data_IF_928296557744
#
_entry.id   IF_928296557744
#
_cell.length_a   1.000
_cell.length_b   1.000
_cell.length_c   1.000
_cell.angle_alpha   90.00
_cell.angle_beta   90.00
_cell.angle_gamma   90.00
#
_symmetry.space_group_name_H-M   'P 1'
#
loop_
_entity.id
_entity.type
_entity.pdbx_description
1 polymer ?
#
# COMPACT_ATOMS: atom_id res chain seq x y z
N UNK A 1 5.76 39.03 12.02
CA UNK A 1 4.93 38.36 11.53
C UNK A 1 4.80 37.12 11.08
N UNK A 2 3.60 36.48 11.87
CA UNK A 2 3.88 34.80 12.00
C UNK A 2 3.54 34.37 10.40
N UNK A 3 4.01 33.11 10.17
CA UNK A 3 4.11 32.00 8.86
C UNK A 3 2.64 31.70 9.68
N UNK A 4 1.42 31.78 9.33
CA UNK A 4 0.15 30.52 9.47
C UNK A 4 0.73 29.17 8.79
N UNK A 5 1.13 28.25 10.24
CA UNK A 5 0.87 26.56 9.81
C UNK A 5 -0.48 26.23 9.92
N UNK A 6 -0.26 24.70 9.06
CA UNK A 6 -1.41 23.97 9.34
C UNK A 6 -2.91 24.10 8.91
N UNK A 7 -2.85 23.67 7.76
CA UNK A 7 -4.42 23.36 7.40
C UNK A 7 -4.65 21.89 6.62
N UNK A 8 -3.37 21.60 6.19
CA UNK A 8 -3.27 20.39 5.24
C UNK A 8 -3.71 19.21 5.60
N UNK A 9 -3.80 18.90 7.11
CA UNK A 9 -4.42 17.91 7.84
C UNK A 9 -5.31 17.11 8.12
N UNK A 10 -6.45 18.46 8.35
CA UNK A 10 -7.93 17.83 8.46
C UNK A 10 -8.67 17.64 7.68
N UNK A 11 -8.54 17.59 6.05
CA UNK A 11 -9.05 16.94 5.10
C UNK A 11 -8.86 15.85 5.07
N UNK A 12 -7.73 15.27 5.63
CA UNK A 12 -6.85 13.75 5.11
C UNK A 12 -7.81 13.04 6.21
N UNK A 13 -7.82 13.24 6.85
CA UNK A 13 -7.79 12.65 8.57
C UNK A 13 -9.25 12.70 8.30
N UNK A 14 -10.15 13.62 8.15
CA UNK A 14 -11.46 13.26 7.63
C UNK A 14 -12.29 12.30 7.04
N UNK A 15 -11.20 12.24 5.41
CA UNK A 15 -11.55 11.13 4.67
C UNK A 15 -11.06 10.46 5.15
N UNK A 16 -10.09 10.16 5.94
CA UNK A 16 -9.97 8.76 6.30
C UNK A 16 -10.84 7.76 6.90
N UNK A 17 -11.69 8.85 8.13
CA UNK A 17 -12.60 8.28 9.44
C UNK A 17 -13.32 8.11 8.87
N UNK A 18 -14.41 8.70 7.78
CA UNK A 18 -15.65 8.78 7.26
C UNK A 18 -16.27 7.29 7.22
N UNK A 19 -17.07 6.77 7.80
CA UNK A 19 -17.69 5.13 7.63
C UNK A 19 -18.49 5.01 6.76
N UNK A 20 -18.06 5.93 5.71
CA UNK A 20 -18.42 5.81 4.06
C UNK A 20 -19.07 4.18 3.71
N UNK A 21 -19.85 4.18 2.57
CA UNK A 21 -20.38 2.82 2.11
C UNK A 21 -19.27 1.84 1.54
N UNK A 22 -18.12 1.97 1.44
CA UNK A 22 -16.98 1.28 0.69
C UNK A 22 -15.45 1.94 0.73
N UNK A 23 -14.78 0.77 0.93
CA UNK A 23 -13.09 1.67 1.00
C UNK A 23 -13.29 1.89 -0.25
N UNK A 24 -13.58 1.54 -1.62
CA UNK A 24 -13.13 2.14 -2.75
C UNK A 24 -13.99 3.06 -3.48
N UNK A 25 -15.15 3.74 -2.63
CA UNK A 25 -15.96 4.89 -2.95
C UNK A 25 -15.64 6.29 -3.73
N UNK A 26 -14.45 6.37 -2.82
CA UNK A 26 -13.65 7.64 -3.31
C UNK A 26 -12.83 7.83 -4.90
N UNK A 27 -12.83 6.09 -5.11
CA UNK A 27 -12.15 6.43 -6.61
C UNK A 27 -13.35 6.11 -7.57
N UNK A 28 -14.64 6.21 -7.19
CA UNK A 28 -15.73 6.62 -7.97
C UNK A 28 -15.96 7.92 -8.59
N UNK A 29 -15.21 8.94 -8.47
CA UNK A 29 -15.16 10.11 -9.23
C UNK A 29 -13.53 10.23 -9.76
N UNK A 30 -12.75 9.02 -10.07
CA UNK A 30 -11.25 9.11 -10.20
C UNK A 30 -11.95 8.79 -12.24
N UNK A 31 -10.16 9.35 -12.38
CA UNK A 31 -10.13 9.55 -13.98
C UNK A 31 -9.94 7.62 -14.26
N UNK A 32 -9.91 6.91 -12.94
CA UNK A 32 -10.05 5.32 -13.63
C UNK A 32 -11.11 4.83 -14.23
N UNK A 33 -10.62 4.00 -15.58
CA UNK A 33 -11.80 3.37 -16.47
C UNK A 33 -12.44 2.53 -15.85
N UNK A 34 -14.24 2.44 -16.02
CA UNK A 34 -14.91 1.40 -15.64
C UNK A 34 -15.44 0.64 -16.47
N UNK A 35 -15.84 -0.46 -15.80
CA UNK A 35 -16.68 -1.46 -16.91
C UNK A 35 -17.30 -2.30 -15.97
N UNK A 36 -18.81 -2.24 -16.38
CA UNK A 36 -19.58 -3.20 -15.29
C UNK A 36 -19.51 -4.47 -16.00
N UNK A 37 -19.24 -5.80 -15.01
CA UNK A 37 -19.44 -7.30 -14.72
C UNK A 37 -20.45 -7.40 -15.48
N UNK A 38 -20.37 -8.18 -16.82
CA UNK A 38 -21.59 -8.46 -17.57
C UNK A 38 -21.61 -10.30 -17.94
N UNK A 39 -20.54 -11.14 -16.95
CA UNK A 39 -19.82 -12.03 -16.97
C UNK A 39 -19.01 -12.43 -17.65
N UNK A 40 -18.36 -13.82 -17.67
CA UNK A 40 -16.81 -14.07 -17.41
C UNK A 40 -16.25 -13.74 -19.08
N UNK A 41 -17.01 -14.30 -19.62
CA UNK A 41 -16.55 -13.89 -21.51
C UNK A 41 -16.59 -12.24 -21.73
N UNK A 42 -17.12 -11.42 -20.91
CA UNK A 42 -17.16 -9.62 -21.52
C UNK A 42 -15.96 -9.27 -20.81
N UNK A 43 -15.91 -9.53 -19.32
CA UNK A 43 -14.84 -9.34 -18.44
C UNK A 43 -13.41 -9.85 -19.26
N UNK A 44 -13.15 -11.02 -19.64
CA UNK A 44 -12.03 -11.23 -20.56
C UNK A 44 -11.96 -10.52 -21.81
N UNK A 45 -12.85 -9.96 -22.09
CA UNK A 45 -12.84 -9.06 -23.50
C UNK A 45 -12.50 -7.48 -23.20
N UNK A 46 -13.37 -6.77 -21.91
CA UNK A 46 -12.89 -5.75 -21.32
C UNK A 46 -10.95 -5.47 -20.73
N UNK A 47 -10.76 -6.58 -20.20
CA UNK A 47 -9.04 -6.82 -19.97
C UNK A 47 -8.17 -6.64 -20.87
N UNK A 48 -8.63 -7.53 -22.08
CA UNK A 48 -7.83 -7.98 -23.07
C UNK A 48 -7.31 -6.45 -24.00
N UNK A 49 -8.92 -5.60 -24.18
CA UNK A 49 -9.13 -4.74 -25.03
C UNK A 49 -7.68 -3.33 -23.83
N UNK A 50 -8.40 -3.85 -22.42
CA UNK A 50 -7.34 -2.48 -21.71
C UNK A 50 -6.31 -3.01 -21.81
N UNK A 51 -5.54 -3.50 -21.65
CA UNK A 51 -4.30 -4.30 -21.43
C UNK A 51 -3.46 -4.17 -23.16
N UNK A 52 -4.47 -4.36 -23.92
CA UNK A 52 -4.10 -3.49 -25.42
C UNK A 52 -3.73 -2.01 -25.31
N UNK A 53 -4.92 -1.42 -25.08
CA UNK A 53 -4.37 -0.17 -24.53
C UNK A 53 -2.92 0.34 -23.98
N UNK A 54 -2.84 -0.24 -22.98
CA UNK A 54 -1.42 -0.40 -21.71
C UNK A 54 -0.41 -0.17 -22.67
N UNK A 55 -0.46 -1.49 -23.33
CA UNK A 55 0.81 -1.92 -24.35
C UNK A 55 1.27 -0.55 -25.18
N UNK A 56 0.24 -0.11 -25.45
CA UNK A 56 0.48 0.92 -26.91
C UNK A 56 1.19 2.61 -26.17
N UNK A 57 2.50 3.36 -26.56
CA UNK A 57 2.65 4.24 -25.75
C UNK A 57 2.02 5.63 -26.36
N UNK A 58 1.95 6.98 -25.93
CA UNK A 58 2.47 7.50 -24.74
C UNK A 58 2.62 7.67 -23.24
N UNK A 59 1.12 7.46 -23.23
CA UNK A 59 0.85 7.86 -21.41
C UNK A 59 0.64 6.56 -20.52
N UNK A 60 1.90 6.54 -19.27
CA UNK A 60 2.04 5.56 -18.57
C UNK A 60 1.40 6.20 -16.58
N UNK A 61 -0.49 6.27 -17.45
CA UNK A 61 -0.97 6.67 -16.50
C UNK A 61 -1.96 5.61 -15.63
N UNK A 62 -2.16 4.80 -16.41
CA UNK A 62 -3.79 3.95 -15.44
C UNK A 62 -3.42 2.72 -15.41
N UNK A 63 -2.62 2.27 -14.54
CA UNK A 63 -2.16 0.52 -14.57
C UNK A 63 -3.74 0.09 -14.10
N UNK A 64 -4.72 0.04 -13.56
CA UNK A 64 -6.00 0.09 -13.13
C UNK A 64 -7.35 0.41 -13.90
N UNK A 65 -8.11 -0.78 -13.73
CA UNK A 65 -9.61 -0.30 -14.20
C UNK A 65 -10.49 -0.84 -12.81
N UNK A 66 -11.74 -0.23 -12.91
CA UNK A 66 -12.67 -0.68 -11.87
C UNK A 66 -13.74 -1.39 -11.84
N UNK A 67 -14.48 -2.82 -12.09
CA UNK A 67 -15.42 -3.73 -12.42
C UNK A 67 -16.40 -3.29 -11.30
N UNK A 68 -17.50 -3.09 -11.85
CA UNK A 68 -18.88 -2.69 -11.14
C UNK A 68 -19.46 -3.73 -11.12
N UNK A 69 -20.72 -3.70 -10.15
CA UNK A 69 -21.68 -4.97 -10.25
C UNK A 69 -21.26 -6.29 -9.51
N UNK A 70 -20.06 -6.38 -9.09
CA UNK A 70 -19.24 -7.61 -8.68
C UNK A 70 -19.87 -8.03 -7.09
N UNK A 71 -21.10 -8.48 -7.66
CA UNK A 71 -22.01 -9.18 -5.77
C UNK A 71 -20.75 -10.02 -5.43
N UNK A 72 -21.00 -10.20 -4.05
CA UNK A 72 -20.14 -11.08 -3.15
C UNK A 72 -20.60 -12.67 -4.17
N UNK A 73 -21.18 -13.42 -4.43
CA UNK A 73 -21.54 -14.26 -4.90
C UNK A 73 -20.63 -14.47 -6.33
N UNK A 74 -21.08 -13.37 -7.20
CA UNK A 74 -19.69 -13.59 -8.49
C UNK A 74 -18.23 -13.23 -7.79
N UNK A 75 -17.39 -12.39 -7.00
CA UNK A 75 -16.19 -12.22 -6.64
C UNK A 75 -16.20 -13.90 -5.62
N UNK A 76 -16.69 -14.40 -4.77
CA UNK A 76 -16.26 -16.03 -4.74
C UNK A 76 -16.29 -16.80 -5.71
N UNK A 77 -16.97 -16.69 -6.95
CA UNK A 77 -17.40 -17.64 -7.73
C UNK A 77 -15.84 -17.87 -8.74
N UNK A 78 -15.52 -16.12 -8.99
CA UNK A 78 -14.68 -16.17 -10.20
C UNK A 78 -13.45 -15.57 -9.70
N UNK A 79 -13.25 -14.61 -8.55
CA UNK A 79 -11.83 -14.37 -8.77
C UNK A 79 -11.64 -14.50 -7.34
N UNK A 80 -11.89 -15.32 -6.06
CA UNK A 80 -11.59 -14.98 -4.87
C UNK A 80 -9.89 -16.13 -4.61
N UNK A 81 -10.48 -17.31 -5.31
CA UNK A 81 -9.35 -18.37 -5.77
C UNK A 81 -8.87 -18.85 -7.00
N UNK A 82 -8.78 -17.92 -7.82
CA UNK A 82 -7.67 -17.90 -9.47
C UNK A 82 -6.60 -18.46 -9.89
N UNK A 83 -6.49 -19.45 -10.46
CA UNK A 83 -5.05 -20.14 -10.20
C UNK A 83 -4.19 -19.36 -11.08
N UNK A 84 -4.86 -18.60 -12.06
CA UNK A 84 -3.60 -17.80 -12.97
C UNK A 84 -4.68 -17.15 -13.79
N UNK A 85 -3.99 -16.25 -14.96
CA UNK A 85 -4.85 -15.49 -15.44
C UNK A 85 -5.63 -13.71 -15.69
N UNK A 86 -6.91 -13.33 -16.10
CA UNK A 86 -6.88 -12.24 -16.21
C UNK A 86 -7.96 -11.91 -14.92
N UNK A 87 -8.54 -13.40 -14.44
CA UNK A 87 -9.22 -12.93 -13.17
C UNK A 87 -8.45 -12.76 -12.22
N UNK A 88 -7.35 -13.58 -12.23
CA UNK A 88 -6.06 -13.03 -10.66
C UNK A 88 -5.25 -11.89 -10.94
N UNK A 89 -5.83 -10.90 -11.91
CA UNK A 89 -5.18 -9.66 -11.56
C UNK A 89 -5.96 -8.31 -10.34
N UNK A 90 -6.67 -8.96 -10.27
CA UNK A 90 -7.48 -7.57 -8.99
C UNK A 90 -6.63 -7.57 -8.40
N UNK A 91 -6.45 -6.51 -7.48
CA UNK A 91 -5.79 -5.95 -6.13
C UNK A 91 -6.85 -5.78 -5.00
N UNK A 92 -8.03 -5.06 -5.30
CA UNK A 92 -8.84 -4.86 -4.58
C UNK A 92 -10.44 -5.14 -4.75
N UNK A 93 -11.09 -5.68 -3.72
CA UNK A 93 -12.53 -5.62 -3.57
C UNK A 93 -13.25 -4.98 -2.69
N UNK A 94 -14.30 -4.43 -3.17
CA UNK A 94 -15.41 -4.05 -2.08
C UNK A 94 -16.85 -4.40 -2.14
N UNK A 95 -16.58 -5.29 -0.77
CA UNK A 95 -18.01 -5.73 -1.11
C UNK A 95 -19.41 -5.32 -0.76
N UNK A 96 -19.20 -3.84 0.16
CA UNK A 96 -20.45 -3.13 0.27
C UNK A 96 -20.69 -1.93 -1.28
N UNK A 97 -19.80 -1.86 -2.07
CA UNK A 97 -20.45 -1.21 -3.47
C UNK A 97 -20.19 -1.74 -4.33
N UNK A 98 -19.54 -3.31 -4.02
CA UNK A 98 -19.63 -4.41 -5.36
C UNK A 98 -18.54 -3.65 -6.26
N UNK A 99 -17.67 -3.15 -5.77
CA UNK A 99 -16.10 -2.81 -6.96
C UNK A 99 -14.90 -3.48 -6.86
N UNK A 100 -14.61 -4.06 -7.84
CA UNK A 100 -13.26 -5.29 -8.32
C UNK A 100 -12.24 -3.93 -8.82
N UNK A 101 -11.30 -3.72 -7.90
CA UNK A 101 -10.04 -2.88 -8.85
C UNK A 101 -9.30 -4.06 -9.46
N UNK A 102 -8.72 -3.59 -10.69
CA UNK A 102 -8.00 -4.72 -11.36
C UNK A 102 -6.62 -4.12 -11.51
N UNK A 103 -5.99 -4.79 -11.56
CA UNK A 103 -4.27 -3.62 -11.69
C UNK A 103 -4.09 -4.92 -13.16
N UNK A 104 -3.36 -3.63 -14.10
CA UNK A 104 -2.41 -4.38 -15.31
C UNK A 104 -1.18 -4.70 -14.28
N UNK A 105 -0.28 -5.15 -15.45
CA UNK A 105 0.93 -5.65 -14.77
C UNK A 105 2.09 -4.26 -14.37
N UNK A 106 2.53 -4.73 -12.99
CA UNK A 106 4.06 -3.49 -12.20
C UNK A 106 4.39 -2.88 -13.08
N UNK A 107 4.51 -1.82 -12.87
CA UNK A 107 5.54 -0.92 -13.88
C UNK A 107 6.84 -1.49 -12.58
N UNK A 108 8.19 -1.63 -13.76
CA UNK A 108 9.18 -2.10 -13.25
C UNK A 108 9.74 -0.91 -12.09
N UNK A 109 9.47 0.46 -12.17
CA UNK A 109 9.37 1.47 -10.91
C UNK A 109 9.17 0.66 -9.71
N UNK A 110 7.70 0.56 -9.65
CA UNK A 110 6.72 0.30 -8.72
C UNK A 110 7.26 -0.80 -7.99
N UNK A 111 7.78 -2.03 -8.45
CA UNK A 111 8.38 -3.79 -8.36
C UNK A 111 9.82 -2.83 -7.88
N UNK A 112 10.60 -2.28 -8.52
CA UNK A 112 12.16 -1.84 -7.80
C UNK A 112 11.68 -1.03 -6.52
N UNK A 113 10.80 0.16 -6.30
CA UNK A 113 10.61 0.41 -5.23
C UNK A 113 10.02 -0.55 -3.96
N UNK A 114 8.88 -1.12 -3.92
CA UNK A 114 8.56 -2.28 -3.42
C UNK A 114 9.69 -3.29 -2.58
N UNK A 115 10.31 -3.68 -3.80
CA UNK A 115 11.14 -5.06 -3.65
C UNK A 115 12.41 -4.07 -2.60
N UNK A 116 12.99 -2.93 -3.02
CA UNK A 116 13.98 -2.34 -2.02
C UNK A 116 13.76 -1.86 -0.83
N UNK A 117 11.92 -1.99 -0.98
CA UNK A 117 11.57 -1.44 0.56
C UNK A 117 12.07 -2.59 1.71
N UNK A 118 11.72 -4.11 1.30
CA UNK A 118 11.69 -4.57 1.99
C UNK A 118 12.86 -5.05 1.93
N UNK A 119 13.83 -5.11 1.04
CA UNK A 119 15.29 -5.32 1.14
C UNK A 119 16.10 -4.38 2.79
N UNK A 120 15.73 -2.95 2.35
CA UNK A 120 16.37 -2.21 3.36
C UNK A 120 15.67 -2.37 5.02
N UNK A 121 14.32 -2.28 5.25
CA UNK A 121 13.76 -3.22 6.37
C UNK A 121 14.48 -4.00 6.83
N UNK A 122 14.98 -5.14 6.07
CA UNK A 122 15.47 -6.21 6.43
C UNK A 122 16.97 -5.96 7.34
N UNK A 123 17.46 -4.97 5.98
CA UNK A 123 19.05 -4.28 6.60
C UNK A 123 19.19 -3.93 7.91
N UNK A 124 17.61 -2.30 8.27
CA UNK A 124 17.66 -2.13 9.69
C UNK A 124 17.13 -3.56 10.35
N UNK A 125 16.95 -4.49 10.49
CA UNK A 125 16.90 -5.60 11.47
C UNK A 125 17.44 -6.43 11.84
N UNK A 126 18.59 -6.21 10.97
CA UNK A 126 20.17 -7.01 10.99
C UNK A 126 20.92 -6.68 12.57
N UNK A 127 21.06 -5.52 12.95
CA UNK A 127 21.65 -5.05 13.54
C UNK A 127 20.79 -5.72 15.07
N UNK A 128 19.66 -5.91 15.05
CA UNK A 128 19.11 -5.96 16.22
C UNK A 128 18.85 -7.82 16.56
N UNK A 129 19.58 -8.08 15.30
CA UNK A 129 19.08 -9.60 15.04
C UNK A 129 17.75 -10.23 14.87
N UNK A 130 17.35 -9.64 13.91
CA UNK A 130 15.35 -9.89 14.22
C UNK A 130 15.25 -10.12 12.67
N UNK A 131 16.34 -10.03 11.36
CA UNK A 131 15.69 -9.98 10.31
C UNK A 131 15.38 -11.82 9.84
N UNK A 132 15.55 -12.49 10.75
CA UNK A 132 15.41 -13.97 10.57
C UNK A 132 13.90 -14.03 11.25
N UNK A 133 13.29 -12.93 12.06
CA UNK A 133 12.29 -13.35 13.06
C UNK A 133 11.08 -12.74 12.07
N UNK A 134 11.47 -11.79 11.52
CA UNK A 134 10.43 -11.50 10.48
C UNK A 134 9.88 -12.52 9.32
N UNK A 135 8.88 -12.70 9.12
CA UNK A 135 8.43 -13.08 7.73
C UNK A 135 7.75 -12.38 6.85
N UNK A 136 8.08 -11.98 5.53
CA UNK A 136 7.42 -11.52 4.22
C UNK A 136 5.95 -12.11 4.10
N UNK A 137 5.44 -12.13 4.42
CA UNK A 137 4.05 -12.25 3.27
C UNK A 137 4.01 -11.84 1.98
N UNK A 138 3.93 -13.22 0.98
CA UNK A 138 4.30 -12.67 -0.45
C UNK A 138 2.71 -12.51 -0.72
N UNK A 139 2.51 -12.16 -1.82
CA UNK A 139 1.07 -11.95 -2.62
C UNK A 139 -0.56 -12.41 -2.25
N UNK A 140 -0.29 -12.83 -0.44
CA UNK A 140 -1.65 -13.55 -0.37
C UNK A 140 -2.78 -12.39 -0.53
N UNK A 141 -3.37 -12.75 -0.83
CA UNK A 141 -5.07 -11.77 -0.47
C UNK A 141 -5.05 -11.90 0.96
N UNK A 142 -6.03 -11.28 1.55
CA UNK A 142 -6.58 -10.66 3.01
C UNK A 142 -7.77 -10.09 3.17
N UNK A 143 -8.70 -10.80 3.16
CA UNK A 143 -9.87 -11.51 3.74
C UNK A 143 -10.62 -10.14 4.42
N UNK A 144 -11.52 -9.53 4.87
CA UNK A 144 -12.90 -9.19 6.08
C UNK A 144 -13.75 -8.98 5.30
N UNK A 145 -15.01 -8.35 6.46
CA UNK A 145 -16.27 -8.26 6.04
C UNK A 145 -15.86 -7.09 4.93
N UNK A 146 -15.45 -6.15 4.69
CA UNK A 146 -15.72 -5.10 3.94
C UNK A 146 -14.86 -5.45 2.62
N UNK A 147 -14.44 -6.80 2.06
CA UNK A 147 -13.75 -7.66 1.27
C UNK A 147 -12.17 -8.04 1.34
N UNK A 148 -11.92 -7.49 0.41
CA UNK A 148 -10.37 -8.28 0.02
C UNK A 148 -9.26 -7.24 -0.59
N UNK A 149 -8.06 -7.59 -0.42
CA UNK A 149 -7.20 -7.25 -0.81
C UNK A 149 -5.71 -7.40 -0.60
N UNK A 150 -4.95 -7.59 -1.75
CA UNK A 150 -3.71 -8.23 -1.75
C UNK A 150 -2.69 -6.95 -1.50
N UNK A 151 -1.62 -7.22 -0.53
CA UNK A 151 -0.49 -6.12 -0.18
C UNK A 151 0.27 -5.84 -1.16
N UNK A 152 0.86 -4.78 -1.33
CA UNK A 152 2.22 -4.97 -2.61
C UNK A 152 3.95 -5.27 -1.75
N UNK A 153 3.70 -5.50 -0.30
CA UNK A 153 4.44 -6.49 0.38
C UNK A 153 3.91 -6.30 1.83
N UNK A 154 4.22 -7.20 3.09
CA UNK A 154 3.60 -7.77 4.52
C UNK A 154 4.40 -8.64 4.79
N UNK A 155 4.17 -8.11 6.25
CA UNK A 155 5.25 -8.47 7.04
C UNK A 155 4.46 -8.99 8.72
N UNK A 156 5.23 -10.39 9.11
CA UNK A 156 4.76 -10.17 10.52
C UNK A 156 5.47 -11.06 11.23
N UNK A 157 5.57 -11.33 12.57
CA UNK A 157 6.17 -12.50 13.19
C UNK A 157 6.14 -13.43 12.98
N UNK A 158 7.18 -14.34 12.70
CA UNK A 158 7.35 -16.09 12.35
C UNK A 158 6.51 -16.63 13.64
N UNK A 159 6.92 -15.78 15.26
CA UNK A 159 6.25 -16.50 16.00
C UNK A 159 5.32 -15.33 16.37
N UNK A 160 3.91 -15.81 16.50
CA UNK A 160 2.41 -15.08 16.79
C UNK A 160 2.59 -15.39 18.58
N UNK A 161 1.89 -14.34 19.00
CA UNK A 161 1.06 -14.83 20.20
C UNK A 161 0.10 -16.02 20.15
N UNK A 162 -0.37 -16.52 21.54
CA UNK A 162 -1.17 -17.11 21.53
C UNK A 162 -2.76 -16.89 21.21
N UNK A 163 -3.09 -17.31 20.88
CA UNK A 163 -4.70 -17.38 19.78
C UNK A 163 -4.01 -15.99 19.10
N UNK A 164 -3.26 -15.17 18.46
CA UNK A 164 -2.97 -14.19 17.41
C UNK A 164 -3.40 -15.11 16.07
N UNK A 165 -4.30 -14.73 15.05
CA UNK A 165 -4.61 -15.43 13.66
C UNK A 165 -3.33 -15.05 13.08
N UNK A 166 -3.11 -16.24 11.63
CA UNK A 166 -2.20 -16.04 11.12
C UNK A 166 -3.21 -15.25 9.20
N UNK A 167 -4.23 -15.05 9.45
CA UNK A 167 -5.14 -14.44 9.22
C UNK A 167 -4.72 -12.39 7.99
N UNK A 168 -4.18 -12.21 8.93
CA UNK A 168 -3.41 -10.96 8.69
C UNK A 168 -2.34 -10.75 9.01
N UNK A 169 -1.68 -9.55 7.77
CA UNK A 169 -0.06 -9.28 8.81
C UNK A 169 -0.29 -8.63 9.45
N UNK A 170 0.88 -7.57 9.55
CA UNK A 170 1.10 -6.80 11.52
C UNK A 170 1.50 -5.30 10.79
N UNK A 171 2.46 -5.73 9.66
CA UNK A 171 3.03 -4.36 9.06
C UNK A 171 2.77 -4.55 7.63
N UNK A 172 2.38 -3.50 7.03
CA UNK A 172 1.54 -3.71 5.04
C UNK A 172 2.66 -1.90 4.70
N UNK A 173 3.02 -2.93 3.62
CA UNK A 173 3.26 -1.49 2.44
C UNK A 173 2.05 -1.81 0.89
N UNK A 174 2.22 -0.48 1.17
CA UNK A 174 1.36 0.39 -0.74
C UNK A 174 2.48 1.11 -0.78
N UNK A 175 2.80 0.82 -2.30
CA UNK A 175 3.23 1.21 -3.28
C UNK A 175 2.33 2.30 -4.25
N UNK A 176 2.37 3.38 -4.61
CA UNK A 176 2.09 4.51 -5.41
C UNK A 176 3.01 4.98 -6.16
N UNK A 177 2.69 4.54 -7.82
CA UNK A 177 3.13 5.45 -8.59
C UNK A 177 2.11 6.13 -9.40
N UNK A 178 2.23 7.59 -9.75
CA UNK A 178 1.58 8.71 -10.38
C UNK A 178 -0.39 8.34 -9.47
N UNK A 179 -0.28 6.97 -8.62
CA UNK A 179 -2.05 7.11 -8.20
C UNK A 179 -2.11 7.80 -7.66
N UNK A 180 -3.85 8.21 -7.18
CA UNK A 180 -4.31 9.44 -6.84
C UNK A 180 -3.98 9.57 -4.96
N UNK A 181 -3.63 10.72 -4.32
CA UNK A 181 -3.85 9.85 -3.12
C UNK A 181 -4.58 9.72 -2.23
N UNK A 182 -6.22 9.48 -2.93
CA UNK A 182 -7.50 8.87 -2.61
C UNK A 182 -7.27 7.45 -2.97
N UNK A 183 -6.56 6.66 -3.42
CA UNK A 183 -6.03 5.34 -3.88
C UNK A 183 -5.17 4.93 -2.18
N UNK A 184 -4.50 5.68 -2.46
CA UNK A 184 -3.88 5.34 -1.20
C UNK A 184 -3.89 5.15 -0.08
N UNK A 185 -5.33 6.83 0.49
CA UNK A 185 -6.44 6.49 1.63
C UNK A 185 -7.06 5.27 1.69
N UNK A 186 -7.78 5.15 0.56
CA UNK A 186 -8.75 3.07 0.55
C UNK A 186 -7.90 2.47 0.63
N UNK A 187 -6.61 2.63 0.56
CA UNK A 187 -6.01 1.29 0.92
C UNK A 187 -5.33 0.80 2.05
N UNK A 188 -5.48 2.14 3.08
CA UNK A 188 -5.02 2.90 4.19
C UNK A 188 -5.93 2.08 5.48
N UNK A 189 -7.16 2.33 4.81
CA UNK A 189 -8.46 2.72 5.45
C UNK A 189 -9.28 1.27 5.35
N UNK A 190 -8.81 0.28 4.44
CA UNK A 190 -8.98 -1.17 4.04
C UNK A 190 -8.01 -1.86 5.57
N UNK A 191 -6.85 -1.65 5.28
CA UNK A 191 -5.78 -2.57 6.08
C UNK A 191 -6.19 -2.02 7.76
N UNK A 192 -6.54 -0.55 7.87
CA UNK A 192 -6.61 -0.57 9.56
C UNK A 192 -7.82 -1.10 9.80
N UNK A 193 -9.32 -0.87 9.35
CA UNK A 193 -10.47 -1.30 9.95
C UNK A 193 -10.71 -2.74 9.26
N UNK A 194 -10.37 -3.35 8.09
CA UNK A 194 -10.44 -4.29 8.15
C UNK A 194 -9.83 -5.76 8.96
N UNK A 195 -8.72 -5.48 9.21
CA UNK A 195 -8.22 -6.38 10.52
C UNK A 195 -8.35 -6.23 11.73
N UNK A 196 -9.93 -5.09 11.91
CA UNK A 196 -9.77 -4.91 13.85
C UNK A 196 -8.64 -4.98 14.54
N UNK A 197 -7.84 -4.43 13.85
CA UNK A 197 -6.45 -3.98 14.78
C UNK A 197 -5.33 -4.98 14.64
N UNK A 198 -5.48 -6.26 14.11
CA UNK A 198 -4.68 -7.34 13.81
C UNK A 198 -3.59 -6.47 12.82
N UNK A 199 -3.91 -5.29 12.33
CA UNK A 199 -2.60 -4.69 11.30
C UNK A 199 -2.71 -3.46 12.33
N UNK A 200 -1.09 -3.38 12.51
CA UNK A 200 -0.42 -2.51 14.09
C UNK A 200 -0.07 -1.17 12.61
N UNK A 201 0.47 -0.95 11.39
CA UNK A 201 1.00 0.02 10.94
C UNK A 201 0.76 -0.13 9.11
N UNK A 202 0.06 0.60 8.22
CA UNK A 202 0.71 0.81 6.97
C UNK A 202 1.77 1.83 7.04
N UNK A 203 2.66 1.34 6.18
CA UNK A 203 3.59 2.28 5.14
C UNK A 203 3.25 2.52 4.03
N UNK A 204 3.03 3.66 3.19
CA UNK A 204 3.11 4.25 2.07
C UNK A 204 3.75 4.86 1.34
N UNK A 205 4.15 4.26 0.14
CA UNK A 205 4.94 4.76 -0.73
C UNK A 205 4.67 5.84 -1.77
N UNK A 206 4.42 7.09 -1.76
CA UNK A 206 3.96 7.56 -2.81
C UNK A 206 5.51 8.02 -3.87
N UNK A 207 5.01 7.80 -5.22
CA UNK A 207 6.55 8.30 -6.13
C UNK A 207 5.33 9.05 -7.29
N UNK A 208 6.42 10.42 -7.49
CA UNK A 208 6.02 11.05 -8.13
C UNK A 208 6.52 10.70 -9.74
N UNK A 209 5.39 10.45 -10.67
CA UNK A 209 6.27 9.79 -12.21
C UNK A 209 7.58 10.67 -12.69
N UNK A 210 7.22 12.62 -12.18
CA UNK A 210 7.62 13.48 -13.15
C UNK A 210 8.71 14.26 -12.31
N UNK A 211 7.84 14.60 -10.97
CA UNK A 211 8.84 15.20 -9.59
C UNK A 211 9.12 14.47 -8.75
N UNK A 212 10.80 14.00 -9.25
CA UNK A 212 12.20 13.63 -8.61
C UNK A 212 11.43 13.50 -6.15
N UNK A 213 10.32 13.07 -6.10
CA UNK A 213 9.89 12.65 -4.97
C UNK A 213 9.44 11.76 -4.63
N UNK A 214 9.17 11.28 -3.73
CA UNK A 214 8.90 10.10 -2.81
C UNK A 214 8.82 10.55 -1.82
N UNK A 215 7.10 10.41 -0.94
CA UNK A 215 6.60 10.25 -0.23
C UNK A 215 6.11 9.15 0.95
N UNK A 216 6.89 9.00 1.81
CA UNK A 216 6.56 7.56 2.60
C UNK A 216 6.02 7.98 4.06
N UNK A 217 4.65 7.88 3.78
CA UNK A 217 3.36 7.83 5.08
C UNK A 217 4.02 6.49 5.74
N UNK A 218 3.75 6.54 7.44
CA UNK A 218 2.88 5.86 8.28
C UNK A 218 1.73 6.10 9.00
N UNK A 219 0.89 5.00 8.59
CA UNK A 219 -0.32 4.92 9.22
C UNK A 219 -0.83 4.42 10.18
N UNK A 220 -1.02 4.88 11.29
CA UNK A 220 -1.96 3.92 12.62
C UNK A 220 -3.25 3.92 13.01
N UNK A 221 -3.97 3.20 14.26
CA UNK A 221 -4.81 3.23 14.71
C UNK A 221 -4.74 3.92 16.19
N UNK A 222 -4.96 5.46 16.63
CA UNK A 222 -5.02 5.47 17.95
C UNK A 222 -5.61 4.59 18.72
N UNK A 223 -5.55 4.90 20.08
CA UNK A 223 -6.32 4.22 21.17
C UNK A 223 -7.92 4.62 20.99
N UNK A 224 -8.44 5.92 19.94
CA UNK A 224 -10.00 5.73 20.19
C UNK A 224 -10.33 4.91 18.94
N UNK A 225 -9.39 4.13 18.04
CA UNK A 225 -9.94 4.01 16.73
C UNK A 225 -9.99 4.62 15.67
N UNK A 226 -9.17 5.98 16.00
CA UNK A 226 -8.87 7.05 14.96
C UNK A 226 -7.71 6.64 14.15
N UNK A 227 -7.91 6.25 12.90
CA UNK A 227 -6.53 6.54 11.90
C UNK A 227 -5.60 7.90 11.86
N UNK A 228 -4.68 7.90 11.80
CA UNK A 228 -4.15 9.03 11.91
C UNK A 228 -2.22 8.78 10.85
N UNK A 229 -2.00 9.43 10.32
CA UNK A 229 -0.79 9.64 9.61
C UNK A 229 0.41 9.64 10.91
N UNK A 230 1.06 8.55 11.56
CA UNK A 230 2.37 8.83 12.56
C UNK A 230 3.65 9.38 11.99
N UNK A 231 3.83 9.33 10.89
CA UNK A 231 5.24 9.68 10.54
C UNK A 231 4.73 10.33 9.23
N UNK A 232 5.45 11.23 8.44
CA UNK A 232 5.69 11.86 6.75
C UNK A 232 6.82 12.10 6.79
N UNK A 233 7.65 11.27 5.99
CA UNK A 233 8.95 11.12 5.21
C UNK A 233 8.73 11.47 4.02
N UNK A 234 9.80 12.86 3.95
CA UNK A 234 10.03 13.19 2.22
C UNK A 234 11.34 12.93 1.55
N UNK A 235 11.13 12.41 0.76
CA UNK A 235 13.01 12.37 0.14
C UNK A 235 12.51 12.78 -1.97
N UNK A 236 13.51 14.47 -1.73
CA UNK A 236 12.98 14.74 -2.82
C UNK A 236 14.49 15.26 -3.88
N UNK A 237 14.46 15.36 -4.88
CA UNK A 237 15.63 15.91 -5.80
C UNK A 237 15.81 16.74 -6.24
N UNK A 238 16.28 18.07 -5.66
CA UNK A 238 16.13 19.48 -6.62
C UNK A 238 16.66 19.60 -7.63
N UNK A 239 16.40 20.20 -8.65
CA UNK A 239 16.94 20.69 -9.87
C UNK A 239 18.27 20.54 -10.08
N UNK A 240 19.35 20.56 -9.02
CA UNK A 240 21.03 20.61 -9.18
C UNK A 240 21.23 19.13 -8.56
N UNK A 241 20.60 17.94 -8.49
CA UNK A 241 20.54 17.33 -8.53
C UNK A 241 21.25 16.30 -7.06
N UNK A 242 20.79 17.73 -6.29
CA UNK A 242 20.89 17.27 -4.66
C UNK A 242 19.68 16.29 -4.08
N UNK A 243 20.04 15.52 -3.59
CA UNK A 243 18.93 14.85 -2.69
C UNK A 243 18.78 15.46 -1.40
N UNK A 244 17.40 15.95 -0.88
CA UNK A 244 17.27 16.73 0.53
C UNK A 244 15.89 15.39 0.92
N UNK A 245 15.88 14.93 2.15
CA UNK A 245 14.81 14.44 3.10
C UNK A 245 14.69 15.27 4.31
N UNK A 246 13.20 15.04 4.55
CA UNK A 246 12.66 15.35 5.98
C UNK A 246 11.70 14.45 6.42
N UNK A 247 11.88 14.95 7.91
CA UNK A 247 10.82 13.88 8.80
C UNK A 247 11.62 12.52 8.76
N UNK A 248 12.87 12.18 8.39
CA UNK A 248 13.89 11.18 8.57
C UNK A 248 14.15 10.69 10.26
N UNK A 249 14.60 9.78 10.50
CA UNK A 249 14.58 8.39 9.81
C UNK A 249 12.87 8.53 9.96
N UNK A 250 12.55 7.06 9.14
CA UNK A 250 11.86 6.46 9.47
C UNK A 250 11.32 4.90 10.38
N UNK A 251 10.72 5.30 11.68
CA UNK A 251 10.44 4.32 12.43
C UNK A 251 9.62 3.46 13.07
N UNK A 252 9.73 2.11 12.53
CA UNK A 252 8.51 0.85 13.04
C UNK A 252 8.97 0.81 14.50
N UNK A 253 7.83 0.69 15.24
CA UNK A 253 8.49 0.15 16.48
C UNK A 253 8.49 -1.69 16.61
N UNK A 254 9.37 -1.54 17.81
CA UNK A 254 9.49 -3.19 17.53
C UNK A 254 8.04 -4.02 18.47
N UNK A 255 7.36 -3.08 19.16
CA UNK A 255 6.15 -4.08 20.56
C UNK A 255 5.23 -4.24 19.00
N UNK A 256 5.07 -3.03 17.63
CA UNK A 256 3.92 -2.58 17.04
C UNK A 256 4.65 -3.88 15.84
N UNK A 257 5.64 -4.47 15.30
CA UNK A 257 5.88 -5.19 14.38
C UNK A 257 6.41 -7.08 15.02
N UNK A 258 6.52 -7.21 16.07
CA UNK A 258 6.94 -8.39 16.82
C UNK A 258 5.99 -8.94 17.56
N UNK A 259 5.46 -7.87 18.02
CA UNK A 259 3.64 -8.23 18.84
C UNK A 259 4.22 -8.65 20.51
N UNK A 260 5.15 -8.12 21.06
CA UNK A 260 6.39 -8.68 21.88
C UNK A 260 6.90 -7.17 22.46
N UNK A 261 7.17 -7.14 23.76
CA UNK A 261 7.92 -6.39 24.36
C UNK A 261 9.58 -6.59 23.92
N UNK A 262 10.50 -5.54 24.02
CA UNK A 262 11.47 -5.52 22.96
C UNK A 262 12.82 -6.37 24.43
N UNK A 263 13.40 -7.48 24.00
CA UNK A 263 14.54 -7.37 25.20
C UNK A 263 15.81 -6.93 24.87
N UNK A 264 15.59 -5.76 25.49
CA UNK A 264 17.04 -4.93 26.05
C UNK A 264 18.23 -5.18 26.82
N UNK A 265 19.16 -4.52 25.92
CA UNK A 265 19.50 -3.20 25.16
C UNK A 265 19.62 -3.90 23.53
N UNK A 266 19.45 -4.81 23.28
CA UNK A 266 19.83 -5.38 21.79
C UNK A 266 18.29 -4.79 20.99
N UNK A 267 17.21 -5.54 21.59
CA UNK A 267 15.94 -4.99 20.32
C UNK A 267 15.38 -3.47 21.00
N UNK A 268 15.43 -3.29 19.70
CA UNK A 268 14.72 -1.04 19.85
C UNK A 268 13.94 -1.29 18.87
N UNK A 269 13.36 0.07 18.81
CA UNK A 269 12.46 0.61 17.32
C UNK A 269 13.13 0.60 16.11
N UNK A 270 12.70 0.09 14.93
CA UNK A 270 13.40 -0.38 13.58
C UNK A 270 13.70 1.30 13.07
N UNK A 271 14.91 1.67 12.77
CA UNK A 271 15.25 2.83 12.08
C UNK A 271 15.51 2.47 10.64
N UNK A 272 14.79 3.15 10.11
CA UNK A 272 15.35 3.01 8.17
C UNK A 272 16.02 4.33 7.92
N UNK A 273 17.40 4.16 8.16
CA UNK A 273 17.62 5.76 8.13
C UNK A 273 17.93 6.20 7.20
N UNK A 274 18.39 7.64 7.06
CA UNK A 274 18.76 8.31 5.89
C UNK A 274 19.38 8.30 4.69
N UNK A 275 20.52 6.99 5.08
CA UNK A 275 21.33 6.34 3.41
C UNK A 275 19.99 5.58 3.02
N UNK A 276 19.12 4.70 4.29
CA UNK A 276 18.42 3.68 3.28
C UNK A 276 17.26 4.33 2.66
N UNK A 277 16.72 5.48 3.27
CA UNK A 277 15.66 6.12 2.50
C UNK A 277 16.80 6.75 1.05
N UNK A 278 17.66 7.49 1.10
CA UNK A 278 18.29 7.87 0.19
C UNK A 278 19.05 6.99 -1.27
N UNK A 279 18.88 5.66 -1.06
CA UNK A 279 19.21 4.28 -1.05
C UNK A 279 17.64 4.02 -2.05
N UNK A 280 16.38 3.81 -1.49
CA UNK A 280 15.31 3.69 -1.95
C UNK A 280 14.97 4.40 -3.37
N UNK A 281 15.30 5.83 -2.98
CA UNK A 281 15.67 6.94 -3.63
C UNK A 281 16.15 6.79 -4.98
N UNK A 282 17.45 6.59 -4.91
CA UNK A 282 18.13 6.23 -5.80
C UNK A 282 17.79 5.50 -6.81
N UNK A 283 17.62 3.88 -6.39
CA UNK A 283 16.84 2.77 -7.19
C UNK A 283 15.67 3.06 -7.77
N UNK A 284 14.70 4.02 -7.13
CA UNK A 284 13.52 4.14 -7.93
C UNK A 284 13.37 5.22 -9.07
N UNK A 285 14.51 6.38 -8.89
CA UNK A 285 14.67 7.32 -9.91
C UNK A 285 15.51 6.69 -10.34
N UNK A 286 16.24 6.01 -10.85
CA UNK A 286 17.19 5.30 -12.24
C UNK A 286 15.98 4.08 -12.94
N UNK A 287 15.21 3.45 -12.11
CA UNK A 287 14.39 3.03 -13.03
C UNK A 287 13.22 4.17 -13.62
N UNK A 288 12.99 5.40 -13.44
CA UNK A 288 12.17 6.02 -13.99
C UNK A 288 13.04 7.01 -15.51
N UNK A 289 14.41 6.82 -15.35
CA UNK A 289 15.41 7.23 -16.57
C UNK A 289 15.81 6.03 -16.97
N UNK A 290 15.24 4.94 -17.16
CA UNK A 290 15.14 3.74 -18.34
C UNK A 290 14.28 3.72 -19.27
#
# INVERSE_FOLDING_TARGET
>A
MAINGSIINGDAEDSMNDPGRGFLGSLAPSVIPHYAYRGREQFLCDYNAFSQQYNNPPNCADQWFVVTGVSKGIFDSNFRDPETGPFSKWCSYDAALELLLVKMPESTTHSTASSTFNRILLKALEPLGMDLALACIGSGCHFGDMGGKEPDQAWRPIRLPPGRSRAWPVVVLEVALSETQAKLRSDVRYWLRASEGDVKSVITLSIGSNARRIVIGKWATNAEGHQYEQQNVVVSRNGNGRVSITGAPLVIGFEELFLRSPTVPRERDIEVSHEMLEFIAARTWEEQEN
#
